data_IF_694796484926
#
_entry.id   IF_694796484926
#
_cell.length_a   1.000
_cell.length_b   1.000
_cell.length_c   1.000
_cell.angle_alpha   90.00
_cell.angle_beta   90.00
_cell.angle_gamma   90.00
#
_symmetry.space_group_name_H-M   'P 1'
#
loop_
_entity.id
_entity.type
_entity.pdbx_description
1 polymer ?
#
# COMPACT_ATOMS: atom_id res chain seq x y z
N UNK A 1 14.64 -8.88 -24.33
CA UNK A 1 16.38 -8.74 -23.23
C UNK A 1 16.40 -7.03 -22.94
N UNK A 2 15.69 -7.48 -21.29
CA UNK A 2 15.74 -6.21 -20.51
C UNK A 2 17.14 -5.40 -20.52
N UNK A 3 17.93 -4.48 -20.65
CA UNK A 3 19.03 -3.98 -20.48
C UNK A 3 19.23 -4.23 -19.25
N UNK A 4 20.19 -3.92 -18.80
CA UNK A 4 21.15 -4.06 -17.60
C UNK A 4 19.87 -2.55 -16.86
N UNK A 5 20.37 -1.33 -17.38
CA UNK A 5 19.80 -0.68 -17.03
C UNK A 5 17.97 -0.37 -16.41
N UNK A 6 17.51 -1.06 -17.33
CA UNK A 6 15.89 -1.69 -17.04
C UNK A 6 15.98 -2.31 -15.85
N UNK A 7 16.64 -3.51 -15.59
CA UNK A 7 16.57 -4.40 -14.73
C UNK A 7 17.25 -3.74 -13.24
N UNK A 8 18.05 -2.63 -13.38
CA UNK A 8 18.30 -1.77 -12.12
C UNK A 8 17.30 -0.93 -11.77
N UNK A 9 16.43 -0.25 -12.66
CA UNK A 9 15.24 0.65 -12.62
C UNK A 9 14.49 -0.15 -12.01
N UNK A 10 14.04 -1.50 -12.56
CA UNK A 10 13.00 -2.13 -12.08
C UNK A 10 13.29 -2.42 -10.39
N UNK A 11 14.25 -3.12 -10.10
CA UNK A 11 15.02 -3.54 -9.04
C UNK A 11 15.20 -2.39 -7.82
N UNK A 12 15.71 -1.17 -8.17
CA UNK A 12 15.07 0.62 -7.31
C UNK A 12 13.68 0.58 -6.73
N UNK A 13 12.76 0.63 -7.96
CA UNK A 13 11.27 1.00 -8.07
C UNK A 13 11.12 -0.33 -7.05
N UNK A 14 11.29 -1.47 -6.88
CA UNK A 14 10.59 -2.57 -6.20
C UNK A 14 10.89 -2.22 -5.14
N UNK A 15 12.10 -1.68 -4.16
CA UNK A 15 12.77 -1.83 -3.44
C UNK A 15 11.94 -0.04 -2.71
N UNK A 16 12.03 0.92 -3.50
CA UNK A 16 10.91 1.96 -2.97
C UNK A 16 9.64 1.82 -3.22
N UNK A 17 8.83 1.11 -3.55
CA UNK A 17 7.31 0.36 -3.16
C UNK A 17 7.56 -0.80 -1.69
N UNK A 18 8.28 -1.14 -1.81
CA UNK A 18 8.03 -2.08 -0.57
C UNK A 18 8.31 -1.05 0.53
N UNK A 19 9.27 -0.24 0.84
CA UNK A 19 9.56 0.37 2.13
C UNK A 19 8.30 1.36 2.10
N UNK A 20 7.49 1.63 1.05
CA UNK A 20 6.32 2.52 0.68
C UNK A 20 5.70 1.92 1.35
N UNK A 21 5.10 0.92 1.32
CA UNK A 21 4.32 -0.04 1.83
C UNK A 21 4.48 -0.44 3.56
N UNK A 22 5.72 -0.77 3.74
CA UNK A 22 6.50 -0.22 5.19
C UNK A 22 5.66 0.77 5.82
N UNK A 23 5.78 1.54 5.54
CA UNK A 23 5.85 2.77 5.83
C UNK A 23 4.15 3.42 6.60
N UNK A 24 3.30 2.95 5.14
CA UNK A 24 2.25 2.94 5.56
C UNK A 24 1.11 1.65 6.27
N UNK A 25 1.99 0.56 6.47
CA UNK A 25 1.64 -0.11 7.48
C UNK A 25 2.17 0.07 8.62
N UNK A 26 3.11 0.36 9.03
CA UNK A 26 3.39 0.77 10.68
C UNK A 26 2.49 2.05 10.63
N UNK A 27 2.17 3.19 9.71
CA UNK A 27 1.11 4.67 10.58
C UNK A 27 -0.06 3.81 10.77
N UNK A 28 -0.66 2.86 10.01
CA UNK A 28 -1.75 2.51 10.08
C UNK A 28 -1.74 1.58 10.90
N UNK A 29 -1.03 1.11 11.51
CA UNK A 29 -0.69 0.45 13.25
C UNK A 29 -1.04 1.48 14.21
N UNK A 30 -0.10 2.45 13.68
CA UNK A 30 -0.16 3.27 15.11
C UNK A 30 -1.30 4.25 15.03
N UNK A 31 -2.25 4.24 14.03
CA UNK A 31 -3.60 4.80 14.00
C UNK A 31 -4.52 3.92 14.22
N UNK A 32 -4.32 2.57 14.73
CA UNK A 32 -5.39 1.52 14.90
C UNK A 32 -5.20 1.09 16.28
N UNK A 33 -3.52 1.75 17.04
CA UNK A 33 -3.67 2.35 18.64
C UNK A 33 -5.42 2.91 19.57
N UNK A 34 -5.37 2.82 20.63
CA UNK A 34 -6.40 3.31 21.32
C UNK A 34 -5.90 4.59 21.68
N UNK A 35 -6.78 5.94 21.89
CA UNK A 35 -8.01 5.52 22.05
C UNK A 35 -9.04 5.28 20.48
N UNK A 36 -8.72 5.14 19.56
CA UNK A 36 -9.77 4.23 18.75
C UNK A 36 -11.06 3.63 19.13
N UNK A 37 -12.14 4.10 19.08
CA UNK A 37 -13.04 2.69 19.06
C UNK A 37 -12.83 1.26 18.19
N UNK A 38 -13.39 0.21 18.60
CA UNK A 38 -13.02 -1.31 18.32
C UNK A 38 -12.98 -1.19 16.35
N UNK A 39 -14.00 -0.79 16.17
CA UNK A 39 -14.33 -0.97 14.92
C UNK A 39 -13.02 -0.17 13.65
N UNK A 40 -13.11 1.20 14.20
CA UNK A 40 -11.82 1.32 13.83
C UNK A 40 -10.69 0.78 13.69
N UNK A 41 -10.72 0.42 14.95
CA UNK A 41 -8.78 -0.55 14.79
C UNK A 41 -8.98 -2.23 14.33
N UNK A 42 -10.27 -2.49 13.87
CA UNK A 42 -10.34 -4.04 13.31
C UNK A 42 -10.43 -3.46 11.98
N UNK A 43 -10.99 -2.71 11.76
CA UNK A 43 -10.95 -1.89 10.01
C UNK A 43 -9.65 -1.88 9.22
N UNK A 44 -8.90 -0.83 9.88
CA UNK A 44 -7.75 -1.03 9.58
C UNK A 44 -6.67 -2.13 9.58
N UNK A 45 -7.13 -2.97 10.68
CA UNK A 45 -5.82 -4.52 10.87
C UNK A 45 -6.58 -5.64 9.93
N UNK A 46 -7.71 -5.89 9.49
CA UNK A 46 -8.28 -6.49 8.86
C UNK A 46 -8.60 -6.28 7.62
N UNK A 47 -8.50 -4.86 7.03
CA UNK A 47 -8.64 -4.22 5.47
C UNK A 47 -7.73 -3.94 5.90
N UNK A 48 -6.61 -2.78 5.85
CA UNK A 48 -6.09 -1.80 4.99
C UNK A 48 -4.40 -2.69 5.43
N UNK A 49 -4.22 -2.72 6.83
CA UNK A 49 -2.66 -3.76 6.98
C UNK A 49 -2.58 -4.83 6.04
N UNK A 50 -3.85 -6.01 6.37
CA UNK A 50 -3.97 -7.40 5.00
C UNK A 50 -3.64 -6.78 4.13
N UNK A 51 -4.40 -5.98 3.36
CA UNK A 51 -4.40 -5.39 2.09
C UNK A 51 -2.89 -4.88 1.53
N UNK A 52 -2.18 -4.54 2.89
CA UNK A 52 -0.89 -3.77 2.22
C UNK A 52 0.20 -4.98 2.46
N UNK A 53 -0.28 -6.10 3.51
CA UNK A 53 0.82 -7.16 3.52
C UNK A 53 0.36 -7.94 2.15
N UNK A 54 -0.35 -8.16 1.66
CA UNK A 54 -1.20 -8.94 0.47
C UNK A 54 -0.29 -8.18 -0.92
N UNK A 55 -0.03 -6.88 -0.83
CA UNK A 55 0.31 -6.47 -2.19
C UNK A 55 2.12 -6.61 -1.83
N UNK A 56 2.45 -6.15 -0.57
CA UNK A 56 3.85 -6.76 -0.17
C UNK A 56 4.17 -7.75 -0.66
N UNK A 57 3.74 -8.97 -0.39
CA UNK A 57 3.75 -10.40 -0.73
C UNK A 57 4.42 -10.41 -2.41
N UNK A 58 3.13 -10.05 -3.65
CA UNK A 58 3.45 -10.10 -4.30
C UNK A 58 4.42 -9.36 -4.96
N UNK A 59 5.39 -8.29 -4.73
CA UNK A 59 6.07 -7.66 -4.67
C UNK A 59 7.84 -8.28 -4.61
N UNK A 60 7.48 -8.88 -3.48
CA UNK A 60 8.43 -9.72 -2.77
C UNK A 60 8.87 -10.73 -3.32
N UNK A 61 8.06 -11.15 -4.17
CA UNK A 61 8.19 -12.71 -5.05
C UNK A 61 8.57 -11.84 -6.43
N UNK A 62 8.85 -11.16 -6.87
CA UNK A 62 9.01 -10.49 -7.89
C UNK A 62 7.85 -10.50 -9.12
N UNK A 63 6.39 -10.47 -8.62
CA UNK A 63 5.19 -10.71 -8.90
C UNK A 63 4.70 -8.85 -9.12
N UNK A 64 5.31 -7.61 -10.27
CA UNK A 64 5.06 -6.46 -9.52
C UNK A 64 3.69 -5.73 -10.45
N UNK A 65 3.55 -6.73 -11.70
CA UNK A 65 2.58 -5.92 -12.77
C UNK A 65 1.64 -6.97 -12.42
N UNK A 66 1.16 -7.61 -11.54
CA UNK A 66 0.38 -8.84 -10.56
C UNK A 66 -1.16 -7.71 -10.62
N UNK A 67 -1.87 -7.82 -11.09
CA UNK A 67 -3.62 -7.14 -10.96
C UNK A 67 -4.16 -6.97 -9.78
N UNK A 68 -3.35 -8.29 -8.45
CA UNK A 68 -3.92 -8.35 -7.52
C UNK A 68 -3.01 -6.91 -6.85
N UNK A 69 -2.02 -6.81 -7.06
CA UNK A 69 -1.53 -5.48 -6.21
C UNK A 69 -2.32 -4.07 -6.41
N UNK A 70 -2.79 -3.98 -7.49
CA UNK A 70 -3.38 -2.84 -7.95
C UNK A 70 -4.60 -2.83 -6.68
N UNK A 71 -5.48 -3.96 -7.71
CA UNK A 71 -6.84 -4.28 -6.65
C UNK A 71 -6.70 -4.27 -4.61
N UNK A 72 -5.73 -4.73 -3.66
CA UNK A 72 -5.06 -4.50 -2.79
C UNK A 72 -5.03 -3.60 -2.19
N UNK A 73 -4.39 -2.46 -3.00
CA UNK A 73 -3.90 -1.00 -3.08
C UNK A 73 -5.20 -0.27 -2.84
N UNK A 74 -6.26 -0.62 -3.80
CA UNK A 74 -7.41 0.00 -3.98
C UNK A 74 -8.35 -0.17 -2.59
N UNK A 75 -8.48 -1.68 -2.42
CA UNK A 75 -8.80 -2.16 -0.87
C UNK A 75 -8.51 -1.19 0.02
N UNK A 76 -7.51 -0.90 0.18
CA UNK A 76 -6.78 -0.04 1.35
C UNK A 76 -7.07 1.24 1.33
N UNK A 77 -7.27 1.42 0.36
CA UNK A 77 -7.71 3.08 -0.16
C UNK A 77 -9.06 3.72 0.01
N UNK A 78 -10.05 2.22 -0.01
CA UNK A 78 -11.33 2.50 0.19
C UNK A 78 -11.56 2.43 1.50
N UNK A 79 -10.71 1.66 2.26
CA UNK A 79 -11.44 1.40 4.10
C UNK A 79 -10.86 2.27 4.58
N UNK A 80 -10.01 3.22 3.69
CA UNK A 80 -8.84 4.64 5.09
C UNK A 80 -9.94 5.70 4.38
N UNK A 81 -10.77 5.32 3.14
CA UNK A 81 -11.92 7.08 2.59
C UNK A 81 -12.97 6.77 3.17
N UNK A 82 -13.08 5.37 3.81
CA UNK A 82 -14.57 5.41 5.02
C UNK A 82 -13.99 5.90 6.21
N UNK A 83 -12.95 5.83 7.10
CA UNK A 83 -12.00 6.26 8.00
C UNK A 83 -12.06 7.71 7.66
N UNK A 84 -11.69 8.17 6.76
CA UNK A 84 -11.31 9.69 6.61
C UNK A 84 -12.49 10.59 6.64
N UNK A 85 -13.44 9.68 5.98
CA UNK A 85 -15.16 10.69 5.88
C UNK A 85 -15.94 11.06 7.75
N UNK A 86 -15.26 9.61 8.37
CA UNK A 86 -15.27 10.35 9.89
C UNK A 86 -14.42 11.25 10.55
N UNK A 87 -12.93 10.54 10.39
CA UNK A 87 -12.17 11.47 10.91
C UNK A 87 -10.73 11.64 10.46
N UNK A 88 -10.71 13.05 10.30
CA UNK A 88 -9.97 13.47 9.06
C UNK A 88 -8.33 13.20 9.56
N UNK A 89 -8.26 12.64 10.78
CA UNK A 89 -6.74 12.06 10.94
C UNK A 89 -6.18 10.86 9.51
N UNK A 90 -7.12 10.09 9.44
CA UNK A 90 -6.95 9.45 7.98
C UNK A 90 -6.59 9.82 6.59
N UNK A 91 -6.79 11.16 6.95
CA UNK A 91 -6.34 12.00 5.36
C UNK A 91 -4.89 11.95 5.21
N UNK A 92 -4.24 11.56 5.82
CA UNK A 92 -2.57 11.24 5.59
C UNK A 92 -2.39 10.60 5.14
N UNK A 93 -3.06 9.20 5.60
CA UNK A 93 -3.41 7.50 5.27
C UNK A 93 -3.39 7.33 4.07
N UNK A 94 -4.54 7.73 3.41
CA UNK A 94 -5.42 7.88 2.46
C UNK A 94 -4.61 8.77 1.06
N UNK A 95 -3.99 9.80 1.33
CA UNK A 95 -2.77 10.41 0.69
C UNK A 95 -1.61 9.57 0.30
N UNK A 96 -0.98 8.88 1.39
CA UNK A 96 -0.07 7.98 1.36
C UNK A 96 -0.36 7.12 0.34
N UNK A 97 -1.49 6.24 0.48
CA UNK A 97 -1.75 4.96 0.02
C UNK A 97 -2.50 5.27 -1.41
N UNK A 98 -2.97 6.57 -1.96
CA UNK A 98 -2.93 7.04 -3.32
C UNK A 98 -1.61 6.88 -3.92
N UNK A 99 -0.43 7.96 -3.18
CA UNK A 99 0.90 7.95 -4.02
C UNK A 99 1.56 6.61 -4.33
N UNK A 100 1.38 5.30 -3.34
CA UNK A 100 1.98 4.10 -3.60
C UNK A 100 1.28 3.76 -4.70
N UNK A 101 -0.32 3.99 -4.92
CA UNK A 101 -1.11 3.13 -6.04
C UNK A 101 -0.26 3.40 -7.27
N UNK A 102 0.30 4.99 -7.15
CA UNK A 102 0.08 5.69 -8.96
C UNK A 102 1.83 5.30 -9.00
N UNK A 103 2.45 4.71 -7.93
CA UNK A 103 3.84 3.93 -8.34
C UNK A 103 3.75 2.51 -8.58
N UNK A 104 3.40 1.85 -7.60
CA UNK A 104 2.68 0.83 -8.35
C UNK A 104 2.38 1.17 -9.92
N UNK A 105 1.49 1.61 -10.31
CA UNK A 105 0.87 1.35 -11.87
C UNK A 105 2.12 2.10 -13.00
N UNK A 106 3.00 2.88 -12.18
CA UNK A 106 4.10 3.04 -12.89
C UNK A 106 5.15 2.02 -12.75
N UNK A 107 5.37 0.78 -11.85
CA UNK A 107 6.10 -0.05 -12.17
C UNK A 107 5.80 -1.37 -13.05
N UNK A 108 4.49 -1.29 -12.84
CA UNK A 108 3.80 -2.57 -13.77
C UNK A 108 3.92 -2.08 -15.24
N UNK A 109 4.06 -0.73 -15.50
CA UNK A 109 4.47 -0.35 -16.90
C UNK A 109 6.09 -0.55 -17.41
N UNK A 110 6.82 -0.57 -16.43
CA UNK A 110 8.39 -1.05 -16.37
C UNK A 110 8.70 -2.58 -16.96
N UNK A 111 7.65 -3.52 -16.37
CA UNK A 111 7.77 -4.60 -16.62
C UNK A 111 7.27 -5.17 -18.13
#
# INVERSE_FOLDING_TARGET
MTSSFEAWELKARQTELLEAIEDAVQMAEEMSGQPQPIYVGNKIREEVVAALYDARTYIEVGQVAAPAIRDRLRDARLATSELSAEDKSFDRLFSRLRAISENADNAAKLE
#
